data_IF_673042137479
#
_entry.id   IF_673042137479
#
_cell.length_a   1.000
_cell.length_b   1.000
_cell.length_c   1.000
_cell.angle_alpha   90.00
_cell.angle_beta   90.00
_cell.angle_gamma   90.00
#
_symmetry.space_group_name_H-M   'P 1'
#
loop_
_entity.id
_entity.type
_entity.pdbx_description
1 polymer ?
#
# COMPACT_ATOMS: atom_id res chain seq x y z
N UNK A 1 -22.76 36.27 8.37
CA UNK A 1 -22.05 35.23 8.20
C UNK A 1 -21.27 35.77 7.03
N UNK A 2 -19.62 35.76 7.51
CA UNK A 2 -18.47 36.24 6.19
C UNK A 2 -18.23 35.31 5.94
N UNK A 3 -18.41 34.49 4.04
CA UNK A 3 -17.72 33.62 4.15
C UNK A 3 -16.62 33.91 3.03
N UNK A 4 -15.50 33.87 4.06
CA UNK A 4 -14.04 34.21 3.04
C UNK A 4 -13.81 32.98 2.35
N UNK A 5 -13.86 32.88 0.67
CA UNK A 5 -13.92 32.24 -0.22
C UNK A 5 -12.79 31.35 -0.20
N UNK A 6 -11.40 32.19 0.24
CA UNK A 6 -10.15 31.81 0.05
C UNK A 6 -9.98 30.76 1.11
N UNK A 7 -10.89 30.81 2.33
CA UNK A 7 -10.56 30.10 3.80
C UNK A 7 -11.30 28.72 3.46
N UNK A 8 -12.43 28.95 2.65
CA UNK A 8 -13.30 27.89 2.06
C UNK A 8 -12.39 26.35 1.25
N UNK A 9 -12.20 27.27 0.04
CA UNK A 9 -11.09 26.83 -0.72
C UNK A 9 -9.92 26.16 0.37
N UNK A 10 -9.08 26.44 1.04
CA UNK A 10 -8.02 25.98 1.70
C UNK A 10 -8.71 25.08 2.83
N UNK A 11 -9.47 24.66 3.27
CA UNK A 11 -10.16 24.03 3.96
C UNK A 11 -10.66 22.79 3.76
N UNK A 12 -11.49 22.68 1.98
CA UNK A 12 -11.29 21.84 1.08
C UNK A 12 -10.38 21.01 0.98
N UNK A 13 -8.81 21.57 0.63
CA UNK A 13 -7.86 21.11 0.03
C UNK A 13 -7.16 20.31 0.79
N UNK A 14 -7.02 21.23 2.20
CA UNK A 14 -6.69 20.63 3.64
C UNK A 14 -7.06 19.43 3.68
N UNK A 15 -8.46 19.13 3.88
CA UNK A 15 -9.07 18.39 3.88
C UNK A 15 -9.29 17.03 3.21
N UNK A 16 -8.92 17.07 1.55
CA UNK A 16 -8.46 16.31 0.64
C UNK A 16 -7.15 15.58 1.11
N UNK A 17 -6.40 16.55 1.12
CA UNK A 17 -4.87 15.53 1.51
C UNK A 17 -5.19 14.86 2.60
N UNK A 18 -5.66 15.14 3.63
CA UNK A 18 -6.10 14.60 4.86
C UNK A 18 -6.69 12.93 4.44
N UNK A 19 -7.57 13.41 3.83
CA UNK A 19 -8.16 11.62 2.85
C UNK A 19 -7.06 11.04 2.09
N UNK A 20 -6.75 12.11 1.31
CA UNK A 20 -5.37 10.99 0.10
C UNK A 20 -4.52 10.13 1.58
N UNK A 21 -3.84 10.93 2.86
CA UNK A 21 -2.72 9.92 3.30
C UNK A 21 -3.57 8.90 4.17
N UNK A 22 -5.06 9.16 4.55
CA UNK A 22 -5.41 8.13 4.95
C UNK A 22 -5.77 6.79 4.02
N UNK A 23 -6.27 6.72 2.78
CA UNK A 23 -6.14 6.16 1.78
C UNK A 23 -5.06 5.56 1.68
N UNK A 24 -4.04 6.18 1.45
CA UNK A 24 -2.77 5.76 0.91
C UNK A 24 -2.13 4.39 2.40
N UNK A 25 -2.56 5.04 3.63
CA UNK A 25 -2.14 4.59 4.75
C UNK A 25 -3.07 2.69 4.46
N UNK A 26 -4.26 3.13 4.49
CA UNK A 26 -5.08 2.26 4.34
C UNK A 26 -5.02 1.04 3.35
N UNK A 27 -4.42 1.52 1.64
CA UNK A 27 -3.68 0.33 0.99
C UNK A 27 -2.90 -0.11 1.65
N UNK A 28 -1.33 0.32 1.98
CA UNK A 28 -0.50 -0.13 2.79
C UNK A 28 -0.63 -1.00 3.60
N UNK A 29 -1.48 -0.68 4.40
CA UNK A 29 -1.40 -1.73 5.93
C UNK A 29 -2.50 -2.69 5.02
N UNK A 30 -4.06 -2.91 4.25
CA UNK A 30 -4.47 -3.93 4.10
C UNK A 30 -3.40 -4.61 2.80
N UNK A 31 -2.94 -4.27 2.40
CA UNK A 31 -1.82 -5.17 1.44
C UNK A 31 -0.90 -6.08 2.54
N UNK A 32 -0.03 -5.26 3.24
CA UNK A 32 0.49 -6.05 4.12
C UNK A 32 -0.16 -7.09 5.01
N UNK A 33 -0.98 -6.50 5.76
CA UNK A 33 -2.12 -7.51 6.26
C UNK A 33 -2.41 -8.65 5.70
N UNK A 34 -2.84 -8.45 4.12
CA UNK A 34 -3.12 -9.61 3.36
C UNK A 34 -2.05 -10.45 3.20
N UNK A 35 -1.01 -9.82 3.12
CA UNK A 35 0.43 -10.57 2.38
C UNK A 35 1.00 -11.68 3.69
N UNK A 36 0.90 -10.88 4.97
CA UNK A 36 1.57 -11.54 6.25
C UNK A 36 0.55 -12.75 6.43
N UNK A 37 -0.91 -12.51 5.96
CA UNK A 37 -1.61 -13.72 6.62
C UNK A 37 -1.65 -14.66 5.47
N UNK A 38 -1.26 -14.57 4.48
CA UNK A 38 -0.83 -15.58 3.45
C UNK A 38 0.66 -16.45 3.34
N UNK A 39 1.38 -15.33 3.59
CA UNK A 39 2.85 -15.95 4.67
C UNK A 39 2.36 -16.99 5.50
N UNK A 40 1.74 -16.68 6.67
CA UNK A 40 1.58 -16.95 7.89
C UNK A 40 0.52 -18.43 7.47
N UNK A 41 -0.53 -18.70 7.04
CA UNK A 41 -0.96 -19.82 5.93
C UNK A 41 0.17 -20.85 5.63
N UNK A 42 0.79 -20.41 4.63
CA UNK A 42 2.04 -21.04 3.80
C UNK A 42 2.47 -21.54 5.15
N UNK A 43 3.48 -21.26 5.79
CA UNK A 43 3.91 -21.32 6.83
C UNK A 43 3.73 -22.25 7.86
N UNK A 44 2.09 -21.79 7.99
CA UNK A 44 1.88 -22.95 9.45
C UNK A 44 1.09 -23.70 9.18
N UNK A 45 0.45 -24.10 8.14
CA UNK A 45 -0.06 -24.93 7.29
C UNK A 45 0.39 -25.98 6.42
N UNK A 46 0.19 -27.18 7.10
CA UNK A 46 0.67 -28.19 6.54
C UNK A 46 0.04 -28.62 5.24
N UNK A 47 -1.27 -29.06 5.63
CA UNK A 47 -2.26 -29.32 4.44
C UNK A 47 -1.87 -28.17 3.30
N UNK A 48 -1.99 -26.76 3.64
CA UNK A 48 -2.18 -25.97 2.65
C UNK A 48 -0.54 -26.10 1.51
N UNK A 49 0.61 -26.99 2.37
CA UNK A 49 1.89 -27.15 1.06
C UNK A 49 1.25 -28.44 0.36
N UNK A 50 1.21 -29.49 1.12
CA UNK A 50 0.81 -30.40 0.49
C UNK A 50 0.05 -30.31 -0.65
N UNK A 51 -1.55 -29.54 -0.64
CA UNK A 51 -1.82 -29.38 -1.58
C UNK A 51 -1.24 -28.53 -2.80
N UNK A 52 -0.40 -27.53 -2.48
CA UNK A 52 0.51 -26.95 -3.21
C UNK A 52 1.47 -28.00 -4.25
N UNK A 53 2.34 -29.02 -3.38
CA UNK A 53 2.77 -29.58 -3.92
C UNK A 53 2.28 -30.48 -4.84
N UNK A 54 0.96 -31.11 -4.76
CA UNK A 54 0.23 -32.23 -5.80
C UNK A 54 -0.27 -30.94 -6.89
N UNK A 55 -0.41 -29.91 -6.74
CA UNK A 55 -0.96 -29.22 -8.28
C UNK A 55 -0.04 -28.11 -8.57
N UNK A 56 0.85 -28.17 -9.45
CA UNK A 56 1.64 -27.48 -10.40
C UNK A 56 0.80 -26.12 -11.21
N UNK A 57 -0.31 -26.39 -11.05
CA UNK A 57 -1.02 -25.14 -12.15
C UNK A 57 -1.43 -24.27 -11.19
N UNK A 58 -1.86 -24.38 -9.76
CA UNK A 58 -2.25 -23.26 -8.45
C UNK A 58 -0.87 -22.78 -8.27
N UNK A 59 -0.07 -23.26 -8.34
CA UNK A 59 1.45 -22.76 -7.69
C UNK A 59 1.90 -21.61 -9.08
N UNK A 60 1.30 -21.62 -10.24
CA UNK A 60 1.76 -20.90 -11.55
C UNK A 60 0.51 -20.16 -11.74
N UNK A 61 -0.81 -20.28 -11.18
CA UNK A 61 -1.72 -18.92 -10.76
C UNK A 61 -1.91 -18.36 -9.47
N UNK A 62 -0.79 -18.92 -8.07
CA UNK A 62 -0.81 -18.55 -7.31
C UNK A 62 0.34 -16.67 -7.65
N UNK A 63 1.46 -17.34 -8.09
CA UNK A 63 2.58 -16.99 -8.63
C UNK A 63 1.84 -15.26 -9.55
N UNK A 64 0.89 -15.60 -10.73
CA UNK A 64 0.42 -14.60 -11.35
C UNK A 64 -0.36 -13.59 -10.69
N UNK A 65 -1.41 -14.46 -9.64
CA UNK A 65 -2.17 -13.59 -9.12
C UNK A 65 -0.68 -12.56 -8.34
N UNK A 66 0.37 -13.18 -7.49
CA UNK A 66 1.14 -12.12 -6.59
C UNK A 66 1.72 -10.83 -7.73
N UNK A 67 2.18 -11.61 -9.26
CA UNK A 67 2.40 -10.67 -9.84
C UNK A 67 1.82 -9.64 -9.67
N UNK A 68 0.37 -9.58 -10.24
CA UNK A 68 -0.36 -8.88 -10.71
C UNK A 68 -0.80 -7.83 -9.47
N UNK A 69 -1.30 -8.62 -8.37
CA UNK A 69 -1.16 -7.66 -7.08
C UNK A 69 -0.07 -6.86 -6.66
N UNK A 70 1.30 -6.67 -7.27
CA UNK A 70 2.22 -6.55 -7.20
C UNK A 70 2.04 -5.01 -7.97
N UNK A 71 1.67 -5.20 -9.10
CA UNK A 71 1.63 -4.09 -9.66
C UNK A 71 0.66 -3.34 -9.31
N UNK A 72 -0.89 -3.83 -9.19
CA UNK A 72 -1.40 -3.14 -8.72
C UNK A 72 -1.58 -2.37 -7.64
N UNK A 73 -0.67 -2.60 -6.79
CA UNK A 73 0.14 -2.32 -5.05
C UNK A 73 0.65 -1.04 -5.54
N UNK A 74 1.65 -1.40 -6.74
CA UNK A 74 2.31 0.29 -7.00
C UNK A 74 1.94 1.27 -8.12
N UNK A 75 0.80 0.91 -8.67
CA UNK A 75 0.22 1.88 -9.08
C UNK A 75 -0.43 2.46 -8.00
N UNK A 76 -1.16 1.60 -7.20
CA UNK A 76 -2.39 2.41 -6.47
C UNK A 76 -1.33 3.44 -5.55
N UNK A 77 -0.05 3.00 -5.09
CA UNK A 77 0.95 3.74 -4.62
C UNK A 77 1.52 5.26 -5.43
N UNK A 78 1.87 5.27 -6.48
CA UNK A 78 1.74 6.01 -7.17
C UNK A 78 0.63 7.20 -7.69
N UNK A 79 -0.38 6.38 -7.89
CA UNK A 79 -1.60 7.35 -7.69
C UNK A 79 -2.06 8.05 -6.26
N UNK A 80 -1.70 7.73 -5.53
CA UNK A 80 -2.05 8.55 -4.35
C UNK A 80 -0.94 9.48 -3.62
N UNK A 81 0.00 9.11 -4.49
CA UNK A 81 1.47 9.75 -4.05
C UNK A 81 1.45 11.13 -5.50
N UNK A 82 0.60 11.20 -6.36
CA UNK A 82 1.06 12.03 -7.03
C UNK A 82 -0.07 13.04 -7.17
N UNK A 83 -1.78 11.92 -6.19
CA UNK A 83 -2.44 13.34 -5.74
C UNK A 83 -2.12 13.74 -4.49
N UNK A 84 -1.63 13.62 -3.87
CA UNK A 84 -0.77 14.40 -2.57
C UNK A 84 -0.08 15.36 -3.04
N UNK A 85 0.94 15.36 -4.26
CA UNK A 85 1.87 16.15 -4.63
C UNK A 85 0.90 17.50 -5.04
N UNK A 86 0.08 17.29 -6.04
CA UNK A 86 -1.10 18.09 -6.39
C UNK A 86 -1.68 18.56 -5.61
N UNK A 87 -2.17 18.26 -4.39
CA UNK A 87 -3.05 18.74 -3.19
C UNK A 87 -1.62 19.44 -2.80
N UNK A 88 -0.87 19.37 -3.00
CA UNK A 88 0.04 20.20 -1.62
C UNK A 88 0.42 21.32 -2.61
N UNK A 89 0.96 21.09 -3.69
CA UNK A 89 0.99 22.38 -4.88
C UNK A 89 -0.08 23.12 -4.46
N UNK A 90 -1.17 23.18 -4.85
CA UNK A 90 -2.20 23.57 -4.45
C UNK A 90 -2.90 24.39 -3.43
N UNK A 91 -2.15 23.86 -2.22
CA UNK A 91 -2.37 24.38 -0.76
C UNK A 91 -1.32 25.52 -1.19
N UNK A 92 -0.14 25.45 -1.80
CA UNK A 92 1.05 26.72 -1.63
C UNK A 92 0.46 27.70 -2.23
N UNK A 93 -0.05 27.15 -3.39
CA UNK A 93 -0.11 28.40 -4.29
C UNK A 93 -1.43 29.40 -3.78
N UNK A 94 -1.97 28.80 -2.78
CA UNK A 94 -3.56 29.33 -2.34
C UNK A 94 -2.88 30.12 -1.24
N UNK A 95 -3.34 31.93 -1.74
CA UNK A 95 -3.31 33.39 -1.06
C UNK A 95 -3.96 32.94 0.35
N UNK A 96 -4.69 32.07 0.56
CA UNK A 96 -4.65 32.23 2.20
C UNK A 96 -3.63 31.34 3.09
N UNK A 97 -2.91 30.23 2.45
CA UNK A 97 -1.60 29.80 2.89
C UNK A 97 -0.82 30.43 3.78
N UNK A 98 -0.40 31.13 2.96
CA UNK A 98 0.11 32.98 3.32
C UNK A 98 0.29 33.47 4.58
N UNK A 99 -1.41 33.02 4.63
CA UNK A 99 -2.00 34.09 6.29
C UNK A 99 -2.23 33.32 7.13
N UNK A 100 -2.02 31.86 6.92
CA UNK A 100 -2.00 30.49 7.46
C UNK A 100 -0.90 29.89 8.00
N UNK A 101 0.57 30.79 8.20
CA UNK A 101 1.60 29.63 7.71
C UNK A 101 2.03 28.81 9.02
N UNK A 102 1.43 29.25 10.23
CA UNK A 102 1.14 28.51 11.41
C UNK A 102 0.85 27.02 11.24
N UNK A 103 -0.60 26.70 10.42
CA UNK A 103 -0.47 25.49 9.80
C UNK A 103 0.72 24.14 9.25
N UNK A 104 1.93 25.00 9.05
CA UNK A 104 2.93 24.44 8.47
C UNK A 104 3.30 22.97 8.59
N UNK A 105 3.20 22.85 10.35
CA UNK A 105 3.46 21.14 10.86
C UNK A 105 2.13 20.13 10.46
N UNK A 106 0.91 20.94 10.63
CA UNK A 106 0.06 20.25 9.50
C UNK A 106 -0.03 19.52 8.31
N UNK A 107 0.31 20.77 7.66
CA UNK A 107 0.59 20.33 6.11
C UNK A 107 1.39 19.64 5.92
N UNK A 108 3.08 19.06 6.68
CA UNK A 108 3.97 18.57 6.75
C UNK A 108 3.21 17.10 7.21
N UNK A 109 2.85 17.15 8.39
CA UNK A 109 2.13 15.57 8.73
C UNK A 109 1.41 15.12 7.72
N UNK A 110 0.25 15.75 6.97
CA UNK A 110 -0.74 14.78 5.82
C UNK A 110 -0.15 15.32 4.46
N UNK A 111 1.48 15.64 4.14
CA UNK A 111 2.09 15.41 2.80
C UNK A 111 2.67 14.10 2.45
N UNK A 112 2.26 13.26 1.93
CA UNK A 112 3.06 12.30 1.80
C UNK A 112 4.44 12.09 1.88
N UNK A 113 5.46 12.01 2.42
CA UNK A 113 7.19 12.58 1.90
C UNK A 113 7.46 10.72 1.15
N UNK A 114 8.08 11.81 -0.19
CA UNK A 114 8.86 10.99 -1.24
C UNK A 114 9.75 9.48 -0.26
N UNK A 115 10.70 9.89 0.95
CA UNK A 115 11.40 8.71 1.43
C UNK A 115 10.50 7.89 2.39
N UNK A 116 9.32 8.52 2.87
CA UNK A 116 8.36 7.62 3.66
C UNK A 116 7.13 6.75 2.77
N UNK A 117 7.29 6.91 1.55
CA UNK A 117 6.47 6.32 0.47
C UNK A 117 7.68 5.27 -0.02
N UNK A 118 8.89 5.34 -0.10
CA UNK A 118 10.21 4.37 -0.27
C UNK A 118 10.29 3.46 0.48
N UNK A 119 10.27 3.60 1.78
CA UNK A 119 10.47 2.66 2.43
C UNK A 119 9.46 1.87 2.54
N UNK A 120 8.02 2.45 2.44
CA UNK A 120 7.16 1.38 2.40
C UNK A 120 6.71 0.60 1.36
N UNK A 121 7.19 1.46 0.21
CA UNK A 121 7.17 0.31 -1.27
C UNK A 121 8.48 -0.42 -0.97
N UNK A 122 9.68 -0.48 -0.79
CA UNK A 122 10.93 -1.57 -0.54
C UNK A 122 10.31 -2.86 0.56
N UNK A 123 9.35 -1.95 1.63
CA UNK A 123 8.86 -3.05 2.81
C UNK A 123 7.82 -4.32 2.22
N UNK A 124 6.69 -3.29 1.03
CA UNK A 124 5.85 -4.13 0.41
C UNK A 124 6.42 -5.73 -0.41
N UNK A 125 7.21 -4.60 -1.24
CA UNK A 125 8.03 -5.58 -2.12
C UNK A 125 9.16 -6.93 -1.41
N UNK A 126 9.55 -6.89 -0.54
CA UNK A 126 9.84 -7.72 0.32
C UNK A 126 9.00 -8.67 1.22
N UNK A 127 7.85 -7.89 1.35
CA UNK A 127 7.06 -9.21 1.24
C UNK A 127 6.64 -10.21 0.15
N UNK A 128 5.81 -9.51 -0.91
CA UNK A 128 5.83 -9.90 -2.07
C UNK A 128 6.95 -11.18 -2.48
N UNK A 129 8.38 -10.86 -2.78
CA UNK A 129 9.42 -11.61 -2.78
C UNK A 129 9.34 -13.54 -2.13
N UNK A 130 9.11 -12.80 -0.46
CA UNK A 130 9.05 -13.37 0.37
C UNK A 130 7.86 -14.60 0.42
N UNK A 131 6.58 -14.50 0.25
CA UNK A 131 5.22 -14.83 -0.74
C UNK A 131 5.61 -15.64 -1.72
N UNK A 132 6.34 -15.20 -2.85
CA UNK A 132 6.83 -16.18 -4.46
C UNK A 132 7.47 -16.70 -3.50
N UNK A 133 8.52 -17.01 -3.10
CA UNK A 133 9.68 -17.82 -2.49
C UNK A 133 8.99 -18.81 -1.87
N UNK A 134 8.09 -18.44 -1.31
CA UNK A 134 7.05 -19.84 -0.22
C UNK A 134 6.34 -20.67 -0.86
N UNK A 135 5.83 -19.77 -1.83
CA UNK A 135 4.65 -20.48 -2.56
C UNK A 135 5.24 -21.67 -3.65
N UNK A 136 6.77 -21.21 -4.47
CA UNK A 136 7.59 -22.07 -4.99
C UNK A 136 8.30 -23.24 -3.80
N UNK A 137 8.54 -22.87 -2.99
CA UNK A 137 8.96 -23.95 -1.94
C UNK A 137 7.98 -24.85 -1.21
N UNK A 138 6.75 -24.35 -1.20
CA UNK A 138 5.82 -25.01 -1.15
C UNK A 138 5.52 -26.21 -1.77
N UNK A 139 5.89 -25.45 -3.26
CA UNK A 139 5.68 -26.91 -4.66
C UNK A 139 6.63 -27.94 -4.40
N UNK A 140 7.73 -27.94 -3.54
CA UNK A 140 8.40 -28.94 -3.28
C UNK A 140 8.18 -29.93 -1.96
N UNK A 141 7.19 -29.76 -0.97
CA UNK A 141 7.22 -30.09 -0.44
C UNK A 141 7.08 -31.43 -0.36
N UNK A 142 7.57 -32.75 0.66
CA UNK A 142 7.15 -34.18 0.51
C UNK A 142 6.24 -34.54 0.15
N UNK A 143 5.89 -34.94 -0.42
CA UNK A 143 4.07 -36.09 -0.29
C UNK A 143 4.62 -36.55 0.88
N UNK A 144 3.89 -37.28 1.32
CA UNK A 144 3.55 -38.07 2.34
C UNK A 144 2.89 -39.34 1.47
N UNK A 145 3.71 -40.42 1.44
CA UNK A 145 3.35 -41.73 1.09
C UNK A 145 2.59 -41.82 2.01
N UNK A 146 1.65 -42.32 1.54
CA UNK A 146 0.12 -43.01 3.01
C UNK A 146 0.68 -44.10 3.25
N UNK A 147 1.09 -44.59 4.54
CA UNK A 147 1.05 -46.03 4.77
C UNK A 147 -0.63 -46.23 5.48
#
# INVERSE_FOLDING_TARGET
MNCDPGKEIFDLLLNSLKDNKTVHLNIIWSTMGLQLAAIGWLVTSENAREYLAMNKKIIRFLLLAVVFLFFAHILMIIDTFTASERLAKAITENAFYTKFINNQETFKLYSLNGLTVLVRLSFTTILYIVLAFLIVSAGKYPKKTGN
#
